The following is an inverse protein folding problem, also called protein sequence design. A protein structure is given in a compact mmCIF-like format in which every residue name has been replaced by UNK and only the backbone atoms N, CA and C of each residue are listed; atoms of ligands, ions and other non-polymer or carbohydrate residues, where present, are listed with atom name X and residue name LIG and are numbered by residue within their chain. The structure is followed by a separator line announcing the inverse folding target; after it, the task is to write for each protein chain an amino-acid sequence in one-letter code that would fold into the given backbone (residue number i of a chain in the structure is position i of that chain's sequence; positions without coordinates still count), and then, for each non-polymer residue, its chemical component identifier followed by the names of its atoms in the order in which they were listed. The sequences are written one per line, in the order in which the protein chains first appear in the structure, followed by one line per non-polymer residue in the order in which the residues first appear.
data_IF_860861432415
#
_entry.id   IF_860861432415
#
_cell.length_a   1.000
_cell.length_b   1.000
_cell.length_c   1.000
_cell.angle_alpha   90.00
_cell.angle_beta   90.00
_cell.angle_gamma   90.00
#
_symmetry.space_group_name_H-M   'P 1'
#
loop_
_entity.id
_entity.type
_entity.pdbx_description
1 polymer ?
#
# COMPACT_ATOMS: atom_id res chain seq x y z
N UNK A 1 -11.13 -28.68 24.72
CA UNK A 1 -9.57 -28.18 24.66
C UNK A 1 -9.17 -27.87 23.17
N UNK A 2 -9.94 -28.11 22.20
CA UNK A 2 -9.26 -27.51 20.61
C UNK A 2 -9.66 -26.31 20.26
N UNK A 3 -10.37 -25.81 21.48
CA UNK A 3 -10.70 -24.04 20.54
C UNK A 3 -9.88 -23.33 21.43
N UNK A 4 -9.32 -23.59 22.83
CA UNK A 4 -8.04 -22.69 23.19
C UNK A 4 -7.20 -22.71 22.71
N UNK A 5 -6.36 -23.69 21.68
CA UNK A 5 -5.49 -24.28 21.13
C UNK A 5 -5.48 -23.53 19.69
N UNK A 6 -6.63 -23.61 19.56
CA UNK A 6 -7.12 -22.53 18.10
C UNK A 6 -7.04 -20.97 18.51
N UNK A 7 -7.16 -20.75 19.20
CA UNK A 7 -7.24 -19.51 19.36
C UNK A 7 -5.51 -19.14 20.27
N UNK A 8 -4.93 -19.71 20.66
CA UNK A 8 -3.55 -19.66 20.58
C UNK A 8 -2.70 -19.64 19.48
N UNK A 9 -2.88 -20.10 18.65
CA UNK A 9 -2.23 -20.18 17.53
C UNK A 9 -2.83 -19.23 16.32
N UNK A 10 -4.32 -18.37 16.22
CA UNK A 10 -4.72 -17.77 15.63
C UNK A 10 -4.27 -16.31 16.51
N UNK A 11 -3.96 -16.21 17.44
CA UNK A 11 -4.05 -14.72 18.83
C UNK A 11 -3.96 -13.71 17.64
N UNK A 12 -2.26 -13.34 17.48
CA UNK A 12 -1.72 -12.22 16.52
C UNK A 12 -2.83 -11.74 15.18
N UNK A 13 -2.82 -12.60 14.66
CA UNK A 13 -4.41 -12.48 13.39
C UNK A 13 -6.10 -11.88 14.31
N UNK A 14 -6.20 -12.91 15.19
CA UNK A 14 -7.36 -12.50 15.69
C UNK A 14 -7.26 -10.85 16.47
N UNK A 15 -6.06 -10.52 17.12
CA UNK A 15 -6.04 -9.16 17.76
C UNK A 15 -6.16 -8.48 17.00
N UNK A 16 -5.44 -8.12 16.06
CA UNK A 16 -5.00 -7.36 14.69
C UNK A 16 -6.09 -7.17 13.58
N UNK A 17 -6.92 -7.76 13.72
CA UNK A 17 -8.17 -8.43 12.73
C UNK A 17 -9.25 -7.21 13.65
N UNK A 18 -9.19 -8.03 15.01
CA UNK A 18 -10.12 -6.95 15.68
C UNK A 18 -9.80 -5.52 16.12
N UNK A 19 -8.10 -5.50 15.80
CA UNK A 19 -8.36 -3.90 15.82
C UNK A 19 -8.68 -2.81 14.43
N UNK A 20 -8.49 -3.97 13.69
CA UNK A 20 -8.82 -3.38 12.20
C UNK A 20 -10.05 -3.04 12.34
N UNK A 21 -10.94 -3.64 12.23
CA UNK A 21 -12.92 -4.03 12.62
C UNK A 21 -13.21 -2.98 13.19
N UNK A 22 -12.57 -2.61 14.58
CA UNK A 22 -12.72 -2.10 15.52
C UNK A 22 -12.91 -0.45 14.83
N UNK A 23 -11.92 -0.14 14.18
CA UNK A 23 -11.21 1.76 13.77
C UNK A 23 -12.37 1.31 12.46
N UNK A 24 -12.75 0.27 11.89
CA UNK A 24 -13.26 0.57 10.61
C UNK A 24 -14.64 0.80 10.67
N UNK A 25 -15.49 -0.17 11.85
CA UNK A 25 -16.81 0.15 12.88
C UNK A 25 -16.48 1.63 13.49
N UNK A 26 -15.84 2.34 14.18
CA UNK A 26 -15.82 3.72 14.86
C UNK A 26 -15.88 4.67 13.43
N UNK A 27 -15.40 4.33 12.57
CA UNK A 27 -15.58 5.55 11.68
C UNK A 27 -16.54 5.50 10.66
N UNK A 28 -17.34 3.99 10.49
CA UNK A 28 -18.69 4.04 9.76
C UNK A 28 -19.23 4.31 10.42
N UNK A 29 -19.45 4.29 11.85
CA UNK A 29 -20.60 4.88 12.61
C UNK A 29 -20.99 6.58 12.72
N UNK A 30 -19.45 7.14 12.70
CA UNK A 30 -18.99 8.54 12.95
C UNK A 30 -18.88 9.25 11.30
N UNK A 31 -18.93 8.97 10.73
CA UNK A 31 -18.45 9.79 8.97
C UNK A 31 -19.37 8.72 7.86
N UNK A 32 -19.53 9.48 7.06
CA UNK A 32 -19.94 8.53 5.36
C UNK A 32 -18.38 8.73 4.78
N UNK A 33 -18.42 7.28 3.87
CA UNK A 33 -17.31 7.24 3.52
C UNK A 33 -18.02 7.63 1.85
N UNK A 34 -17.24 8.50 1.36
CA UNK A 34 -16.79 9.08 -0.31
C UNK A 34 -15.76 9.16 -1.10
N UNK A 35 -15.16 9.11 -2.52
CA UNK A 35 -14.55 9.35 -3.28
C UNK A 35 -13.91 10.98 -3.12
N UNK A 36 -12.70 11.10 -2.53
CA UNK A 36 -11.94 12.13 -2.67
C UNK A 36 -11.71 13.25 -3.66
N UNK A 37 -11.61 12.40 -5.24
CA UNK A 37 -10.93 12.79 -6.25
C UNK A 37 -12.42 12.54 -7.49
N UNK A 38 -11.88 13.41 -7.83
CA UNK A 38 -12.52 13.20 -9.88
C UNK A 38 -12.22 12.27 -10.54
N UNK A 39 -11.11 11.19 -9.93
CA UNK A 39 -10.47 10.31 -10.89
C UNK A 39 -10.95 8.76 -9.80
N UNK A 40 -10.86 9.26 -9.08
CA UNK A 40 -11.83 7.68 -8.21
C UNK A 40 -13.41 7.89 -8.62
N UNK A 41 -13.50 8.63 -9.01
CA UNK A 41 -14.99 8.71 -9.57
C UNK A 41 -15.49 7.78 -10.62
N UNK A 42 -14.38 8.81 -11.58
CA UNK A 42 -14.22 8.05 -12.94
C UNK A 42 -13.78 6.62 -13.34
N UNK A 43 -12.86 6.23 -12.43
CA UNK A 43 -12.82 4.88 -12.22
C UNK A 43 -13.24 4.20 -11.85
N UNK A 44 -14.49 4.41 -10.56
CA UNK A 44 -15.20 4.19 -10.54
C UNK A 44 -16.63 3.96 -11.55
N UNK A 45 -16.80 4.71 -12.47
CA UNK A 45 -17.79 5.06 -12.95
C UNK A 45 -17.41 4.38 -14.35
N UNK A 46 -16.09 4.36 -15.09
CA UNK A 46 -15.91 3.26 -15.69
C UNK A 46 -15.90 1.82 -15.80
N UNK A 47 -15.74 1.45 -14.47
CA UNK A 47 -15.54 0.14 -13.95
C UNK A 47 -16.90 -0.24 -13.85
N UNK A 48 -17.93 0.03 -13.28
CA UNK A 48 -19.39 0.01 -13.21
C UNK A 48 -19.99 -0.17 -14.42
N UNK A 49 -19.68 0.80 -15.01
CA UNK A 49 -20.33 0.81 -16.81
C UNK A 49 -21.28 1.90 -17.01
N UNK A 50 -20.62 2.97 -16.16
CA UNK A 50 -21.83 3.96 -16.11
C UNK A 50 -21.91 4.53 -17.80
N UNK A 51 -20.60 4.46 -18.41
CA UNK A 51 -20.42 5.58 -19.93
C UNK A 51 -20.84 4.74 -20.67
N UNK A 52 -20.21 3.19 -20.62
CA UNK A 52 -20.45 2.36 -21.88
C UNK A 52 -21.64 1.49 -21.85
N UNK A 53 -22.70 1.38 -20.96
CA UNK A 53 -23.04 0.72 -20.39
C UNK A 53 -23.35 -0.34 -20.27
N UNK A 54 -21.87 -1.04 -20.04
CA UNK A 54 -21.62 -2.49 -19.46
C UNK A 54 -19.88 -2.64 -18.98
N UNK A 55 -20.06 -2.83 -17.62
CA UNK A 55 -18.76 -3.21 -16.85
C UNK A 55 -17.13 -3.28 -17.39
N UNK A 56 -16.24 -2.12 -17.66
CA UNK A 56 -14.80 -2.32 -18.32
C UNK A 56 -13.94 -1.67 -17.55
N UNK A 57 -12.74 -2.52 -17.85
CA UNK A 57 -11.65 -2.70 -16.83
C UNK A 57 -10.84 -1.82 -17.51
N UNK A 58 -10.54 -0.78 -18.69
CA UNK A 58 -9.76 0.22 -18.96
C UNK A 58 -9.96 1.28 -18.14
N UNK A 59 -9.61 1.86 -17.72
CA UNK A 59 -9.42 2.62 -16.49
C UNK A 59 -8.17 3.48 -16.90
N UNK A 60 -7.71 3.77 -17.32
CA UNK A 60 -6.19 4.19 -17.73
C UNK A 60 -5.20 4.32 -16.01
N UNK A 61 -6.10 4.54 -15.02
CA UNK A 61 -5.15 5.17 -13.99
C UNK A 61 -4.71 3.15 -12.85
N UNK A 62 -5.70 2.55 -13.02
CA UNK A 62 -5.26 1.24 -12.44
C UNK A 62 -4.85 0.42 -13.85
N UNK A 63 -3.76 -0.26 -13.45
CA UNK A 63 -3.65 -1.51 -14.33
C UNK A 63 -4.66 -2.56 -14.93
N UNK A 64 -4.68 -2.64 -16.08
CA UNK A 64 -6.09 -3.42 -16.69
C UNK A 64 -6.34 -4.90 -16.17
N UNK A 65 -5.09 -5.93 -15.31
CA UNK A 65 -5.36 -7.08 -14.64
C UNK A 65 -5.87 -6.39 -13.55
N UNK A 66 -6.42 -5.36 -12.66
CA UNK A 66 -6.71 -5.32 -11.21
C UNK A 66 -8.59 -4.83 -12.10
N UNK A 67 -8.46 -4.14 -13.21
CA UNK A 67 -9.61 -3.03 -13.56
C UNK A 67 -10.81 -4.06 -14.29
N UNK A 68 -10.11 -4.89 -15.26
CA UNK A 68 -10.79 -6.35 -15.25
C UNK A 68 -11.51 -7.03 -14.26
N UNK A 69 -11.06 -7.51 -13.44
CA UNK A 69 -10.71 -8.21 -11.94
C UNK A 69 -11.96 -7.49 -10.89
N UNK A 70 -12.05 -6.22 -11.25
CA UNK A 70 -13.13 -5.12 -10.57
C UNK A 70 -14.33 -5.03 -11.58
N UNK A 71 -14.26 -5.04 -12.87
CA UNK A 71 -15.28 -4.80 -13.41
C UNK A 71 -16.13 -6.06 -13.58
N UNK A 72 -15.25 -7.26 -14.12
CA UNK A 72 -15.97 -8.84 -13.39
C UNK A 72 -17.28 -8.85 -12.42
N UNK A 73 -16.54 -8.09 -10.89
CA UNK A 73 -17.25 -8.44 -9.75
C UNK A 73 -18.58 -7.34 -10.20
N UNK A 74 -18.25 -6.20 -10.61
CA UNK A 74 -19.51 -5.44 -10.86
C UNK A 74 -20.24 -5.99 -11.62
N UNK A 75 -20.17 -6.58 -12.43
CA UNK A 75 -21.26 -7.72 -13.54
C UNK A 75 -22.27 -8.57 -12.66
N UNK A 76 -21.37 -9.51 -11.37
CA UNK A 76 -22.04 -10.20 -10.32
C UNK A 76 -22.60 -9.34 -9.22
N UNK A 77 -21.92 -8.65 -8.66
CA UNK A 77 -22.40 -7.74 -7.65
C UNK A 77 -23.10 -6.38 -7.68
N UNK A 78 -24.20 -6.02 -6.79
CA UNK A 78 -25.13 -4.56 -7.02
C UNK A 78 -24.58 -3.89 -5.57
N UNK A 79 -23.29 -4.01 -5.46
CA UNK A 79 -22.50 -3.08 -4.72
C UNK A 79 -21.56 -1.97 -5.05
N UNK A 80 -21.05 -0.87 -4.30
CA UNK A 80 -20.15 -0.24 -5.05
C UNK A 80 -18.73 -1.00 -4.84
N UNK A 81 -18.46 -2.02 -5.96
CA UNK A 81 -17.26 -2.69 -5.54
C UNK A 81 -16.21 -1.89 -5.16
N UNK A 82 -15.62 -1.07 -6.17
CA UNK A 82 -14.76 -0.49 -6.27
C UNK A 82 -14.65 0.44 -4.68
N UNK A 83 -15.35 1.10 -4.33
CA UNK A 83 -15.02 1.35 -2.87
C UNK A 83 -14.84 0.77 -1.98
N UNK A 84 -15.66 -0.50 -1.67
CA UNK A 84 -15.28 -1.86 -1.01
C UNK A 84 -13.70 -2.72 -0.96
N UNK A 85 -13.48 -2.29 -2.52
CA UNK A 85 -11.94 -2.69 -2.39
C UNK A 85 -11.03 -1.91 -1.96
N UNK A 86 -11.18 -0.28 -1.93
CA UNK A 86 -10.52 0.63 -1.33
C UNK A 86 -10.43 0.57 0.21
N UNK A 87 -11.58 -0.01 0.35
CA UNK A 87 -11.48 0.02 2.13
C UNK A 87 -11.04 -1.40 2.51
N UNK A 88 -11.07 -2.70 2.01
CA UNK A 88 -10.53 -3.35 2.15
C UNK A 88 -9.06 -3.39 2.28
N UNK A 89 -8.55 -3.54 0.93
CA UNK A 89 -6.97 -2.66 0.91
C UNK A 89 -6.46 -1.52 2.01
N UNK A 90 -7.45 -0.66 2.61
CA UNK A 90 -6.78 -0.10 3.56
C UNK A 90 -6.92 -0.39 4.95
N UNK A 91 -8.03 -1.34 5.08
CA UNK A 91 -7.90 -1.83 6.93
C UNK A 91 -7.37 -3.55 6.48
N UNK A 92 -7.09 -3.91 5.38
CA UNK A 92 -6.24 -5.28 4.92
C UNK A 92 -4.70 -4.46 5.10
N UNK A 93 -4.32 -3.23 5.06
CA UNK A 93 -2.63 -3.14 5.62
C UNK A 93 -2.99 -2.21 6.90
N UNK A 94 -3.60 -1.82 7.02
CA UNK A 94 -3.74 -1.56 8.74
C UNK A 94 -3.53 -2.77 9.47
N UNK A 95 -4.67 -4.59 9.61
CA UNK A 95 -4.53 -5.68 9.76
C UNK A 95 -2.89 -6.01 9.47
N UNK A 96 -2.15 -6.03 8.61
CA UNK A 96 -1.01 -6.41 8.34
C UNK A 96 0.41 -6.12 9.26
N UNK A 97 -0.02 -4.55 9.34
CA UNK A 97 1.01 -3.99 10.04
C UNK A 97 0.84 -4.32 11.24
N UNK A 98 -0.63 -4.32 12.19
CA UNK A 98 -0.74 -5.01 13.33
C UNK A 98 -0.36 -5.96 13.91
N UNK A 99 -1.18 -6.86 12.37
CA UNK A 99 -0.30 -8.53 12.63
C UNK A 99 1.08 -8.52 12.60
N UNK A 100 2.32 -7.93 11.65
CA UNK A 100 3.27 -7.68 12.06
C UNK A 100 4.16 -7.52 13.05
N UNK A 101 3.26 -6.30 13.50
CA UNK A 101 3.96 -5.88 15.12
C UNK A 101 3.59 -6.97 16.17
N UNK A 102 2.05 -7.13 16.24
CA UNK A 102 2.43 -8.55 17.29
C UNK A 102 3.36 -9.77 17.46
N UNK A 103 3.59 -9.70 16.06
CA UNK A 103 4.77 -11.03 15.75
C UNK A 103 6.01 -10.93 16.03
N UNK A 104 6.29 -9.59 15.85
CA UNK A 104 7.36 -9.17 16.44
C UNK A 104 7.75 -8.71 18.09
N UNK A 105 6.47 -8.67 18.85
CA UNK A 105 6.42 -8.77 20.35
C UNK A 105 6.64 -10.08 20.65
N UNK A 106 6.58 -11.43 19.94
CA UNK A 106 6.93 -12.71 20.11
C UNK A 106 8.34 -13.49 20.38
N UNK A 107 8.52 -12.64 19.07
CA UNK A 107 10.32 -12.91 18.25
C UNK A 107 10.58 -12.20 18.77
N UNK A 108 10.79 -11.03 19.33
CA UNK A 108 11.44 -10.48 20.70
C UNK A 108 11.53 -11.08 21.88
N UNK A 109 10.45 -11.55 22.57
CA UNK A 109 10.26 -12.09 23.66
C UNK A 109 10.92 -13.74 23.30
N UNK A 110 10.90 -14.28 22.51
CA UNK A 110 11.77 -15.79 22.49
C UNK A 110 12.81 -15.45 21.72
N UNK A 111 13.94 -14.68 21.88
CA UNK A 111 14.83 -14.12 21.53
C UNK A 111 15.43 -13.88 23.18
N UNK A 112 14.79 -13.05 24.06
CA UNK A 112 15.32 -12.75 25.43
C UNK A 112 15.34 -13.98 26.41
N UNK A 113 14.13 -15.02 26.10
CA UNK A 113 14.21 -16.19 26.90
C UNK A 113 14.96 -17.09 26.52
N UNK A 114 16.02 -17.08 25.34
CA UNK A 114 17.01 -18.21 24.70
C UNK A 114 18.02 -17.40 25.55
N UNK A 115 18.31 -16.31 25.17
CA UNK A 115 19.21 -15.13 25.76
C UNK A 115 19.68 -15.84 27.45
N UNK A 116 18.34 -16.15 27.99
CA UNK A 116 18.50 -16.19 29.29
C UNK A 116 19.02 -17.60 29.99
N UNK A 117 18.97 -18.45 29.27
CA UNK A 117 18.91 -19.79 29.27
C UNK A 117 20.52 -20.18 29.24
N UNK A 118 21.33 -19.30 28.25
CA UNK A 118 22.73 -19.26 28.05
C UNK A 118 23.60 -19.02 28.78
N UNK A 119 23.73 -18.97 30.44
CA UNK A 119 24.62 -18.46 31.04
C UNK A 119 26.13 -18.92 30.93
N UNK A 120 26.65 -19.45 30.11
CA UNK A 120 28.29 -19.29 29.85
C UNK A 120 29.15 -18.77 28.65
N UNK A 121 28.37 -17.65 28.09
CA UNK A 121 29.06 -16.89 27.04
C UNK A 121 28.70 -15.27 27.69
N UNK A 122 28.84 -14.59 28.45
CA UNK A 122 28.78 -13.43 28.93
C UNK A 122 29.56 -12.36 28.41
N UNK A 123 30.74 -12.19 26.89
CA UNK A 123 31.06 -11.18 26.90
C UNK A 123 31.10 -10.06 28.02
N UNK A 124 31.92 -9.10 27.94
CA UNK A 124 31.77 -7.65 28.75
C UNK A 124 30.90 -6.57 28.10
N UNK A 125 30.66 -6.83 26.79
CA UNK A 125 29.47 -5.97 26.03
C UNK A 125 28.26 -6.22 26.44
N UNK A 126 27.83 -7.27 27.31
CA UNK A 126 26.81 -7.70 27.45
C UNK A 126 26.29 -7.05 29.06
N UNK A 127 26.69 -6.97 29.79
CA UNK A 127 27.28 -6.48 30.76
C UNK A 127 26.42 -4.74 31.08
N UNK A 128 27.04 -4.09 30.12
CA UNK A 128 26.63 -2.79 29.70
C UNK A 128 25.15 -2.74 29.74
N UNK A 129 24.75 -3.99 29.36
CA UNK A 129 23.05 -3.85 29.04
C UNK A 129 21.73 -3.86 29.73
N UNK A 130 22.97 -4.73 30.72
CA UNK A 130 22.49 -5.69 32.05
C UNK A 130 21.49 -4.68 33.43
N UNK A 131 22.29 -3.08 33.02
CA UNK A 131 21.59 -2.03 33.85
C UNK A 131 20.18 -1.57 34.15
N UNK A 132 19.12 -2.47 33.40
CA UNK A 132 17.60 -2.22 33.29
C UNK A 132 17.12 -3.28 33.64
N UNK A 133 17.33 -3.71 35.46
CA UNK A 133 16.66 -5.20 35.78
C UNK A 133 15.26 -4.90 35.73
N UNK A 134 14.35 -3.64 36.12
CA UNK A 134 13.07 -3.89 36.35
C UNK A 134 12.34 -3.84 35.18
N UNK A 135 12.69 -4.01 34.09
CA UNK A 135 11.84 -3.83 32.69
C UNK A 135 12.17 -5.68 32.26
N UNK A 136 12.85 -6.50 32.60
CA UNK A 136 13.22 -7.45 32.85
C UNK A 136 11.82 -8.40 33.20
N UNK A 137 11.80 -8.36 34.21
CA UNK A 137 10.85 -8.87 35.20
C UNK A 137 9.01 -8.64 34.69
N UNK A 138 8.85 -7.74 34.07
CA UNK A 138 7.32 -7.56 33.93
C UNK A 138 6.85 -8.30 32.82
N UNK A 139 7.26 -9.36 31.86
CA UNK A 139 7.12 -9.92 30.46
C UNK A 139 7.19 -11.54 30.98
N UNK A 140 6.74 -11.91 32.12
CA UNK A 140 6.86 -13.18 32.13
C UNK A 140 5.60 -14.25 32.61
N UNK A 141 4.06 -13.56 32.07
CA UNK A 141 3.12 -13.38 32.45
C UNK A 141 2.34 -13.77 30.67
N UNK A 142 1.19 -14.69 30.75
CA UNK A 142 0.69 -14.91 29.35
C UNK A 142 -0.39 -13.26 29.26
N UNK A 143 -0.73 -12.80 30.86
CA UNK A 143 -1.97 -11.62 30.84
C UNK A 143 -0.68 -10.47 30.70
N UNK A 144 0.47 -10.50 30.76
CA UNK A 144 1.05 -9.21 30.92
C UNK A 144 1.75 -9.49 28.98
N UNK A 145 1.83 -10.63 28.29
CA UNK A 145 2.19 -10.54 27.13
C UNK A 145 0.95 -9.99 26.16
N UNK A 146 -0.08 -10.13 26.36
CA UNK A 146 -1.57 -9.67 25.85
C UNK A 146 -1.67 -8.49 26.49
N UNK A 147 -1.10 -8.01 27.67
CA UNK A 147 -1.61 -6.45 27.73
C UNK A 147 -0.36 -5.51 27.15
N UNK A 148 1.11 -6.14 26.51
CA UNK A 148 1.53 -5.64 25.86
C UNK A 148 1.24 -5.57 24.31
N UNK A 149 0.70 -6.29 23.81
CA UNK A 149 0.14 -6.41 22.84
C UNK A 149 -1.23 -5.92 22.46
N UNK A 150 -1.77 -5.56 23.56
CA UNK A 150 -3.51 -4.49 23.72
C UNK A 150 -2.46 -3.44 23.61
N UNK A 151 -1.79 -2.83 24.37
CA UNK A 151 -1.33 -1.43 24.44
C UNK A 151 -0.51 -0.84 23.18
N UNK A 152 0.47 -1.77 22.48
CA UNK A 152 0.97 -1.79 21.21
C UNK A 152 -0.43 -1.61 19.65
N UNK A 153 -1.04 -2.31 19.93
CA UNK A 153 -2.54 -2.10 19.00
C UNK A 153 -3.38 -1.03 19.08
N UNK A 154 -3.84 -0.50 20.74
CA UNK A 154 -4.28 0.67 20.80
C UNK A 154 -3.00 2.16 19.98
N UNK A 155 -2.16 1.51 20.71
CA UNK A 155 -1.02 3.09 19.67
C UNK A 155 -1.04 3.19 18.05
N UNK A 156 -0.81 1.90 18.00
CA UNK A 156 -1.03 1.56 16.16
C UNK A 156 -2.66 1.91 15.77
N UNK A 157 -3.67 1.51 16.50
CA UNK A 157 -5.01 2.49 16.18
C UNK A 157 -4.99 4.11 16.38
N UNK A 158 -4.50 4.53 17.01
CA UNK A 158 -4.76 5.67 17.36
C UNK A 158 -3.91 6.47 16.34
N UNK A 159 -2.53 6.08 16.13
CA UNK A 159 -1.76 7.08 14.79
C UNK A 159 -2.21 6.35 13.67
N UNK A 160 -3.49 5.08 13.06
CA UNK A 160 -4.04 5.58 11.96
C UNK A 160 -4.93 6.46 12.00
N UNK A 161 -6.10 6.07 12.84
CA UNK A 161 -6.85 7.29 13.32
C UNK A 161 -6.43 8.51 12.99
N UNK A 162 -5.04 9.52 13.90
CA UNK A 162 -4.85 10.77 13.72
C UNK A 162 -4.16 10.88 12.51
N UNK A 163 -3.56 9.94 11.74
CA UNK A 163 -2.41 10.43 10.87
C UNK A 163 -2.95 10.13 9.96
N UNK A 164 -4.09 9.19 9.51
CA UNK A 164 -4.80 8.59 7.99
C UNK A 164 -6.01 8.94 8.19
N UNK A 165 -6.90 9.13 9.24
CA UNK A 165 -8.60 9.16 9.81
C UNK A 165 -9.32 9.69 8.70
N UNK A 166 -8.46 11.30 7.98
CA UNK A 166 -9.45 11.68 6.98
C UNK A 166 -9.34 11.09 5.43
N UNK A 167 -7.93 10.55 5.17
CA UNK A 167 -7.86 9.43 4.02
C UNK A 167 -8.63 8.12 4.18
N UNK A 168 -8.92 7.86 5.49
CA UNK A 168 -9.68 6.04 5.21
C UNK A 168 -11.27 6.49 5.49
N UNK A 169 -12.05 7.65 5.26
CA UNK A 169 -12.94 8.33 5.03
C UNK A 169 -13.03 8.85 3.58
N UNK A 170 -12.25 9.28 2.74
CA UNK A 170 -11.98 10.02 1.91
C UNK A 170 -10.98 9.18 1.22
N UNK A 171 -12.18 8.07 0.32
CA UNK A 171 -11.47 7.29 -0.32
C UNK A 171 -10.51 7.47 -1.51
N UNK A 172 -9.05 7.50 -1.57
CA UNK A 172 -8.50 7.95 -2.59
C UNK A 172 -7.55 6.26 -3.17
N UNK A 173 -7.71 6.12 -4.26
CA UNK A 173 -6.97 4.71 -5.04
C UNK A 173 -5.10 5.19 -4.42
N UNK A 174 -4.64 6.56 -4.59
CA UNK A 174 -3.16 6.84 -4.67
C UNK A 174 -3.04 6.22 -2.74
N UNK A 175 -3.64 6.53 -2.14
CA UNK A 175 -3.25 6.79 -0.72
C UNK A 175 -3.59 5.38 -0.25
N UNK A 176 -4.27 4.44 -0.95
CA UNK A 176 -4.54 3.32 -1.04
C UNK A 176 -2.87 2.39 -1.41
N UNK A 177 -2.99 2.75 -2.46
CA UNK A 177 -1.94 2.16 -2.67
C UNK A 177 -0.48 2.53 -1.75
N UNK A 178 -0.57 3.61 -1.61
CA UNK A 178 0.84 3.92 -0.65
C UNK A 178 0.62 3.05 0.60
N UNK A 179 -0.63 2.90 1.04
CA UNK A 179 -0.53 2.19 2.60
C UNK A 179 -0.75 0.71 2.09
N UNK A 180 -1.04 0.18 0.84
CA UNK A 180 -0.43 -1.28 0.64
C UNK A 180 0.83 -1.61 0.39
N UNK A 181 2.08 -0.53 0.05
CA UNK A 181 3.61 -0.68 -0.45
C UNK A 181 4.00 -0.16 0.94
N UNK A 182 3.70 0.71 2.31
CA UNK A 182 4.00 0.91 3.28
C UNK A 182 3.45 -0.51 3.92
N UNK A 183 2.77 -1.44 4.05
CA UNK A 183 2.40 -2.50 4.47
C UNK A 183 3.37 -3.19 3.94
N UNK A 184 3.59 -3.61 2.85
CA UNK A 184 4.84 -4.34 2.31
C UNK A 184 6.01 -4.16 2.50
N UNK A 185 6.32 -3.09 2.72
CA UNK A 185 7.96 -2.46 2.95
C UNK A 185 8.02 -2.91 4.30
N UNK A 186 6.96 -2.63 5.76
CA UNK A 186 7.21 -3.16 6.82
C UNK A 186 7.18 -4.41 6.79
N UNK A 187 6.42 -4.98 6.38
CA UNK A 187 6.42 -6.37 6.68
C UNK A 187 8.12 -7.40 5.89
N UNK A 188 8.50 -6.78 4.18
CA UNK A 188 9.73 -7.41 4.18
C UNK A 188 10.57 -6.93 4.82
N UNK A 189 10.88 -5.46 5.94
CA UNK A 189 12.05 -5.33 6.24
C UNK A 189 11.48 -6.12 7.55
N UNK A 190 10.59 -6.55 8.65
CA UNK A 190 10.64 -6.93 9.82
C UNK A 190 10.57 -8.47 9.49
N UNK A 191 10.28 -9.23 9.00
CA UNK A 191 10.07 -10.35 8.96
C UNK A 191 10.88 -11.29 8.61
N UNK A 192 11.29 -12.33 8.75
CA UNK A 192 12.49 -13.51 8.06
C UNK A 192 12.24 -14.52 7.38
N UNK A 193 13.27 -14.94 6.74
CA UNK A 193 13.13 -16.19 5.69
C UNK A 193 11.90 -15.96 4.51
N UNK A 194 11.38 -17.29 4.25
CA UNK A 194 10.32 -17.39 3.49
C UNK A 194 9.17 -16.33 3.80
N UNK A 195 8.88 -15.88 5.00
CA UNK A 195 7.58 -14.75 5.35
C UNK A 195 7.98 -13.76 4.41
N UNK A 196 8.97 -12.85 4.00
CA UNK A 196 9.03 -12.05 3.12
C UNK A 196 8.47 -12.13 1.92
N UNK A 197 8.31 -13.38 1.34
CA UNK A 197 7.59 -13.18 -0.10
C UNK A 197 6.34 -13.28 -0.18
N UNK A 198 5.67 -13.30 1.15
CA UNK A 198 3.92 -12.92 1.52
C UNK A 198 4.06 -11.04 1.52
N UNK A 199 4.76 -10.29 1.35
CA UNK A 199 4.79 -9.12 1.44
C UNK A 199 4.81 -7.92 -0.57
N UNK A 200 5.04 -9.46 -1.05
CA UNK A 200 4.77 -9.20 -2.47
C UNK A 200 3.73 -9.43 -2.67
N UNK A 201 2.59 -10.05 -2.56
CA UNK A 201 0.92 -9.53 -2.52
C UNK A 201 0.61 -8.46 -2.34
N UNK A 202 0.94 -7.61 -1.34
CA UNK A 202 0.90 -6.18 -0.88
C UNK A 202 1.77 -6.00 -1.71
N UNK A 203 2.47 -5.76 -1.82
CA UNK A 203 3.32 -4.75 -2.89
C UNK A 203 2.71 -4.83 -4.48
N UNK A 204 2.29 -6.04 -4.97
CA UNK A 204 2.05 -5.64 -6.31
C UNK A 204 0.60 -5.77 -6.29
N UNK A 205 -0.14 -6.00 -5.89
CA UNK A 205 -1.68 -5.77 -5.54
C UNK A 205 -1.66 -3.79 -5.24
N UNK A 206 -0.81 -2.99 -4.38
CA UNK A 206 -0.11 -1.45 -5.03
C UNK A 206 0.20 -1.05 -6.17
N UNK A 207 0.82 -2.16 -6.57
CA UNK A 207 1.52 -1.71 -8.32
C UNK A 207 0.91 -1.91 -9.05
N UNK A 208 -0.11 -2.45 -8.89
CA UNK A 208 -1.78 -2.72 -9.84
C UNK A 208 -2.80 -1.31 -10.01
N UNK A 209 -2.86 -1.11 -8.52
CA UNK A 209 -3.56 -0.03 -7.98
C UNK A 209 -3.15 1.30 -8.81
N UNK A 210 -1.81 1.52 -8.69
CA UNK A 210 -1.03 2.88 -9.08
C UNK A 210 0.38 2.38 -8.92
N UNK A 211 1.17 2.11 -9.92
CA UNK A 211 2.51 1.96 -10.38
C UNK A 211 3.05 3.06 -10.07
N UNK A 212 3.16 4.49 -10.10
CA UNK A 212 3.97 5.28 -9.72
C UNK A 212 4.18 5.68 -8.17
N UNK A 213 3.00 5.54 -7.81
CA UNK A 213 3.07 5.66 -6.10
C UNK A 213 3.99 4.19 -5.55
N UNK A 214 3.90 2.76 -6.05
CA UNK A 214 4.28 1.82 -5.58
C UNK A 214 5.91 1.82 -6.14
N UNK A 215 6.05 2.89 -6.89
CA UNK A 215 7.60 3.09 -7.16
C UNK A 215 8.19 4.12 -6.79
N UNK A 216 7.34 4.75 -6.58
CA UNK A 216 7.62 6.18 -5.30
C UNK A 216 8.27 5.29 -3.50
N UNK A 217 7.68 4.02 -2.98
CA UNK A 217 7.76 3.70 -2.06
C UNK A 217 9.28 3.11 -2.05
N UNK A 218 9.30 2.49 -3.68
CA UNK A 218 10.58 1.48 -3.70
C UNK A 218 12.04 1.82 -2.72
N UNK A 219 12.71 2.88 -3.05
CA UNK A 219 13.58 3.56 -2.08
C UNK A 219 13.75 3.64 -0.54
N UNK A 220 12.33 3.79 -0.37
CA UNK A 220 12.29 3.23 1.36
C UNK A 220 12.33 1.64 1.45
N UNK A 221 11.58 0.85 0.80
CA UNK A 221 12.32 -0.75 0.85
C UNK A 221 13.83 -0.53 0.57
N UNK A 222 14.48 -0.07 -0.04
CA UNK A 222 15.79 -0.54 -0.44
C UNK A 222 16.46 0.02 0.84
N UNK A 223 16.34 1.40 1.62
CA UNK A 223 16.59 1.87 2.59
C UNK A 223 16.57 1.77 4.12
N UNK A 224 15.26 0.75 3.69
CA UNK A 224 14.82 -0.33 5.19
C UNK A 224 15.81 -1.77 5.15
N UNK A 225 15.97 -2.00 3.96
CA UNK A 225 16.79 -3.10 3.73
C UNK A 225 18.26 -3.08 3.66
N UNK A 226 18.83 -2.42 3.39
CA UNK A 226 20.30 -1.45 3.92
C UNK A 226 20.56 -1.76 5.34
N UNK A 227 19.38 -1.12 6.23
CA UNK A 227 19.53 -1.02 7.58
C UNK A 227 19.18 -2.78 7.99
N UNK A 228 18.82 -3.49 7.77
CA UNK A 228 18.60 -4.80 7.90
C UNK A 228 19.76 -5.27 7.78
N UNK A 229 20.30 -5.10 6.76
CA UNK A 229 21.54 -6.13 6.12
C UNK A 229 22.90 -5.70 6.69
N UNK A 230 22.81 -4.72 7.50
CA UNK A 230 24.07 -4.15 8.51
C UNK A 230 23.67 -4.44 9.94
N UNK A 231 22.58 -4.69 10.01
CA UNK A 231 22.46 -5.62 11.15
C UNK A 231 22.72 -7.21 11.31
N UNK A 232 22.66 -7.61 10.46
CA UNK A 232 22.83 -9.35 9.84
C UNK A 232 24.11 -9.25 9.48
N UNK A 233 25.26 -9.27 10.32
CA UNK A 233 26.51 -9.74 9.95
C UNK A 233 27.07 -10.43 9.14
N UNK A 234 26.26 -10.82 8.33
CA UNK A 234 26.04 -12.14 7.03
C UNK A 234 26.02 -12.03 5.84
N UNK A 235 26.31 -10.05 5.73
CA UNK A 235 25.68 -9.68 4.41
C UNK A 235 25.91 -9.86 3.12
N UNK A 236 26.88 -10.60 2.85
CA UNK A 236 27.70 -11.13 1.81
C UNK A 236 27.62 -12.74 2.08
N UNK A 237 27.21 -13.85 2.66
CA UNK A 237 26.74 -14.94 2.36
C UNK A 237 26.04 -15.50 1.10
N UNK A 238 26.51 -16.36 0.75
CA UNK A 238 26.16 -16.86 -0.73
C UNK A 238 24.04 -17.29 -0.54
N UNK A 239 23.95 -17.67 0.71
CA UNK A 239 22.34 -17.61 1.22
C UNK A 239 21.33 -16.64 1.54
N UNK A 240 21.99 -15.82 2.09
CA UNK A 240 21.85 -14.36 2.51
C UNK A 240 21.48 -13.95 0.94
N UNK A 241 22.71 -13.57 -0.04
CA UNK A 241 22.63 -13.05 -1.28
C UNK A 241 21.90 -13.65 -2.18
N UNK A 242 21.38 -15.17 -2.22
CA UNK A 242 20.29 -15.69 -2.82
C UNK A 242 19.22 -15.64 -2.21
N UNK A 243 18.62 -15.43 -1.18
CA UNK A 243 17.59 -15.23 -0.68
C UNK A 243 17.09 -13.84 -1.52
N UNK A 244 17.23 -12.72 -0.64
CA UNK A 244 17.63 -11.62 -1.26
C UNK A 244 17.46 -11.16 -3.21
N UNK A 245 18.23 -11.49 -3.89
CA UNK A 245 18.14 -11.81 -5.38
C UNK A 245 16.96 -12.48 -5.74
N UNK A 246 16.49 -13.41 -5.17
CA UNK A 246 15.43 -14.45 -5.17
C UNK A 246 13.75 -13.48 -4.96
N UNK A 247 14.13 -12.42 -4.05
CA UNK A 247 12.82 -11.79 -3.38
C UNK A 247 12.69 -11.02 -4.63
N UNK A 248 13.60 -9.65 -4.86
CA UNK A 248 14.19 -9.30 -5.89
C UNK A 248 13.87 -9.56 -7.89
N UNK A 249 14.16 -10.59 -7.88
CA UNK A 249 13.80 -10.85 -9.04
C UNK A 249 12.38 -11.55 -8.82
N UNK A 250 11.36 -11.96 -8.19
CA UNK A 250 10.42 -11.62 -7.84
C UNK A 250 9.28 -10.53 -7.84
N UNK A 251 9.64 -9.62 -7.61
CA UNK A 251 9.52 -8.62 -7.38
C UNK A 251 9.44 -7.88 -9.10
N UNK A 252 10.79 -7.88 -9.26
CA UNK A 252 10.51 -7.27 -10.67
C UNK A 252 9.76 -8.00 -11.59
N UNK A 253 10.26 -9.46 -11.70
CA UNK A 253 9.19 -10.35 -12.45
C UNK A 253 7.60 -10.67 -12.40
N UNK A 254 6.97 -10.43 -11.24
CA UNK A 254 5.36 -9.41 -11.37
C UNK A 254 5.15 -8.42 -11.42
N UNK A 255 5.77 -7.60 -11.24
CA UNK A 255 5.78 -6.15 -11.77
C UNK A 255 5.70 -6.32 -13.41
N UNK A 256 6.38 -6.81 -13.79
CA UNK A 256 6.86 -7.20 -14.99
C UNK A 256 5.76 -7.80 -16.02
N UNK A 257 5.09 -8.64 -15.03
CA UNK A 257 3.77 -9.67 -15.83
C UNK A 257 2.73 -8.66 -16.19
N UNK A 258 2.47 -8.17 -14.44
CA UNK A 258 1.06 -7.21 -14.91
C UNK A 258 1.36 -5.50 -15.48
N UNK A 259 2.22 -5.18 -15.89
CA UNK A 259 2.78 -4.05 -16.78
C UNK A 259 1.99 -4.95 -18.32
N UNK A 260 2.94 -5.77 -18.21
CA UNK A 260 3.07 -6.55 -19.46
C UNK A 260 1.65 -6.38 -20.50
N UNK A 261 0.54 -7.24 -18.86
CA UNK A 261 -0.87 -7.32 -19.76
C UNK A 261 -1.62 -6.22 -19.54
N UNK A 262 -1.18 -5.55 -19.05
CA UNK A 262 -1.44 -3.66 -19.35
C UNK A 262 -1.54 -3.07 -20.54
N UNK A 263 0.01 -3.41 -21.08
CA UNK A 263 0.36 -3.15 -22.82
C UNK A 263 -0.27 -3.70 -23.59
N UNK A 264 -0.26 -5.06 -23.28
CA UNK A 264 -1.35 -6.11 -24.43
C UNK A 264 -2.78 -5.62 -24.13
N UNK A 265 -3.27 -5.25 -23.10
CA UNK A 265 -4.96 -4.79 -22.95
C UNK A 265 -4.96 -3.51 -24.10
N UNK A 266 -4.05 -2.50 -23.85
CA UNK A 266 -4.27 -1.45 -24.62
C UNK A 266 -3.39 -1.25 -26.54
N UNK A 267 -3.18 -2.06 -26.68
CA UNK A 267 -2.32 -2.81 -27.65
C UNK A 267 -3.20 -2.33 -29.32
N UNK A 268 -4.57 -2.61 -28.73
CA UNK A 268 -5.55 -1.81 -29.99
C UNK A 268 -5.19 -0.44 -30.97
N UNK A 269 -4.82 0.01 -31.83
CA UNK A 269 -5.05 1.29 -32.14
C UNK A 269 -6.05 2.02 -31.72
N UNK A 270 -6.85 1.93 -31.71
CA UNK A 270 -8.07 2.81 -30.61
C UNK A 270 -7.50 3.22 -29.27
N UNK A 271 -7.28 1.95 -28.43
CA UNK A 271 -6.69 2.55 -27.41
C UNK A 271 -5.34 3.30 -27.18
N UNK A 272 -4.53 2.88 -28.33
CA UNK A 272 -3.33 3.96 -28.43
C UNK A 272 -2.77 5.30 -28.41
N UNK A 273 -3.89 5.47 -29.71
CA UNK A 273 -4.69 6.95 -29.71
C UNK A 273 -5.57 7.65 -28.39
N UNK A 274 -6.43 6.73 -27.81
CA UNK A 274 -6.99 7.51 -26.65
C UNK A 274 -5.94 7.49 -25.79
N UNK A 275 -4.59 6.49 -25.32
CA UNK A 275 -3.64 6.81 -23.99
C UNK A 275 -3.21 8.37 -24.63
N UNK A 276 -2.50 8.22 -25.93
CA UNK A 276 -1.66 9.14 -26.09
C UNK A 276 -2.53 11.07 -26.21
N UNK A 277 -3.93 10.68 -26.31
CA UNK A 277 -4.48 11.75 -25.87
C UNK A 277 -4.72 11.84 -24.57
N UNK A 278 -4.71 11.32 -23.67
CA UNK A 278 -5.03 10.76 -22.04
C UNK A 278 -4.12 11.14 -21.43
N UNK A 279 -2.25 11.16 -21.85
CA UNK A 279 -1.67 11.48 -21.56
C UNK A 279 -1.01 13.28 -22.07
N UNK A 280 -1.91 13.60 -22.79
CA UNK A 280 -1.38 15.15 -23.36
C UNK A 280 -2.15 15.65 -22.71
N UNK A 281 -3.77 15.23 -22.09
CA UNK A 281 -4.23 15.94 -21.53
C UNK A 281 -4.15 16.20 -20.43
N UNK A 282 -3.21 15.12 -19.69
CA UNK A 282 -2.86 14.75 -18.52
C UNK A 282 -1.65 16.49 -18.35
N UNK A 283 -0.79 16.40 -19.10
CA UNK A 283 0.15 17.06 -19.24
C UNK A 283 -0.74 18.62 -19.24
N UNK A 284 -1.38 18.98 -19.94
CA UNK A 284 -2.15 19.88 -19.88
C UNK A 284 -2.87 20.92 -18.75
N UNK A 285 -3.82 19.69 -17.80
CA UNK A 285 -4.25 19.72 -16.73
C UNK A 285 -3.68 19.91 -15.39
N UNK A 286 -2.75 18.68 -15.64
CA UNK A 286 -2.10 18.96 -13.72
C UNK A 286 -0.96 19.15 -13.60
N UNK A 287 0.12 19.80 -15.22
CA UNK A 287 1.20 20.44 -14.73
C UNK A 287 1.05 21.57 -14.87
N UNK A 288 0.99 23.13 -14.30
CA UNK A 288 1.16 24.40 -14.38
C UNK A 288 1.96 24.87 -15.77
N UNK A 289 1.82 24.49 -16.73
CA UNK A 289 2.32 24.78 -17.86
C UNK A 289 2.47 26.32 -18.02
N UNK A 290 2.86 27.53 -18.22
CA UNK A 290 2.42 28.90 -18.39
C UNK A 290 1.57 28.92 -20.11
N UNK A 291 0.72 28.46 -20.19
CA UNK A 291 0.53 28.39 -21.46
C UNK A 291 0.07 29.73 -22.28
N UNK A 292 -0.12 30.68 -21.16
CA UNK A 292 -0.41 32.36 -21.82
C UNK A 292 1.11 32.89 -22.01
N UNK A 293 1.80 32.85 -21.81
CA UNK A 293 3.30 33.31 -21.88
C UNK A 293 3.75 32.19 -22.85
N UNK A 294 3.19 31.16 -23.31
CA UNK A 294 4.19 30.46 -23.95
C UNK A 294 2.94 30.21 -25.67
N UNK A 295 1.43 31.03 -25.40
CA UNK A 295 1.16 31.33 -26.66
C UNK A 295 1.38 32.47 -27.51
N UNK A 296 1.97 33.27 -27.08
CA UNK A 296 2.83 34.61 -27.30
C UNK A 296 3.86 33.86 -28.29
N UNK A 297 4.87 33.58 -27.71
CA UNK A 297 5.90 32.64 -28.17
C UNK A 297 6.30 31.62 -29.66
N UNK A 298 4.69 30.99 -29.26
CA UNK A 298 4.07 29.92 -30.46
C UNK A 298 2.84 30.25 -31.12
N UNK A 299 2.81 31.64 -31.02
CA UNK A 299 1.14 31.69 -31.86
C UNK A 299 0.43 31.27 -33.18
N UNK A 300 1.63 31.30 -33.91
CA UNK A 300 1.58 30.71 -35.42
C UNK A 300 0.74 29.29 -34.81
N UNK A 301 1.33 28.63 -33.89
CA UNK A 301 1.30 26.82 -34.18
C UNK A 301 0.18 26.76 -33.61
N UNK A 302 -0.58 27.39 -32.62
CA UNK A 302 -1.38 28.07 -32.10
C UNK A 302 -2.81 28.14 -33.04
N UNK A 303 -2.31 29.01 -33.73
CA UNK A 303 -3.60 29.93 -34.53
C UNK A 303 -4.02 28.67 -35.82
N UNK A 304 -2.75 27.83 -36.51
CA UNK A 304 -2.94 26.82 -36.93
C UNK A 304 -3.97 25.50 -36.86
N UNK A 305 -3.86 25.46 -35.29
CA UNK A 305 -4.76 24.41 -34.50
C UNK A 305 -5.69 25.07 -33.80
N UNK A 306 -6.30 26.15 -34.02
CA UNK A 306 -7.80 26.46 -33.89
C UNK A 306 -7.67 26.83 -32.32
N UNK A 307 -6.30 26.87 -31.33
CA UNK A 307 -6.32 26.93 -30.37
C UNK A 307 -6.51 28.50 -30.31
N UNK A 308 -7.21 29.39 -29.31
CA UNK A 308 -6.83 30.45 -29.53
C UNK A 308 -6.65 30.99 -27.67
N UNK A 309 -5.95 31.89 -27.74
CA UNK A 309 -6.05 32.80 -26.50
C UNK A 309 -6.98 32.43 -25.11
N UNK A 310 -8.34 32.90 -26.15
CA UNK A 310 -9.43 32.51 -24.53
C UNK A 310 -9.49 31.15 -24.54
N UNK A 311 -9.19 30.04 -25.03
CA UNK A 311 -9.63 29.14 -25.08
C UNK A 311 -8.14 28.50 -23.81
N UNK A 312 -7.11 28.80 -24.56
CA UNK A 312 -6.16 28.69 -23.41
C UNK A 312 -6.63 29.02 -21.57
N UNK A 313 -6.66 30.16 -21.78
CA UNK A 313 -7.31 30.71 -20.38
C UNK A 313 -8.44 30.12 -19.61
N UNK A 314 -9.47 29.85 -20.28
CA UNK A 314 -10.76 29.22 -20.51
C UNK A 314 -10.03 27.40 -19.83
N UNK A 315 -9.02 27.31 -20.44
CA UNK A 315 -8.59 25.73 -20.03
C UNK A 315 -7.52 25.63 -18.81
N UNK A 316 -6.83 26.47 -18.75
CA UNK A 316 -5.99 27.06 -17.57
C UNK A 316 -7.01 27.00 -16.02
N UNK A 317 -7.90 27.84 -16.58
CA UNK A 317 -9.49 27.87 -15.80
C UNK A 317 -10.21 27.03 -15.24
N UNK A 318 -10.30 25.84 -15.81
CA UNK A 318 -10.95 25.21 -15.90
C UNK A 318 -12.82 26.23 -15.79
N UNK A 319 -12.49 26.87 -16.53
CA UNK A 319 -13.78 27.81 -17.11
C UNK A 319 -14.59 27.66 -18.65
N UNK A 320 -15.28 26.08 -18.69
CA UNK A 320 -15.81 25.80 -19.45
C UNK A 320 -17.19 26.28 -19.84
N UNK A 321 -17.71 27.60 -19.38
CA UNK A 321 -18.96 27.98 -19.95
C UNK A 321 -20.37 28.07 -18.80
#
# INVERSE_FOLDING_TARGET
MAGKQFLKKHENCILSLAMALILAGILAARFDFYYDLNDDVLIKDILSGVYSGTPDGHTMQLLYPLGVLLALLYRGLSIPVFGAFLLFCQFGSIWAVGYRSTVLVDEERAARESASIAPGMCSAASAARLAEPAVCSAWNTTAERLGVKGVLLLAEALFWFAAMGSHLVYLQYTVTAGMLAGAAIFWVVTAKGKERFRALLLYWLSFCLRPEMALLCLPLAGAGGLCIWGREKQIFSKESLRHYLGLFAALVIGMGVFYGLDVLAYSDPDWKDFRQFFDERTILYDYHLDFIEQYDENREAYEETGVSRTLQEMLKNYNFG
#
